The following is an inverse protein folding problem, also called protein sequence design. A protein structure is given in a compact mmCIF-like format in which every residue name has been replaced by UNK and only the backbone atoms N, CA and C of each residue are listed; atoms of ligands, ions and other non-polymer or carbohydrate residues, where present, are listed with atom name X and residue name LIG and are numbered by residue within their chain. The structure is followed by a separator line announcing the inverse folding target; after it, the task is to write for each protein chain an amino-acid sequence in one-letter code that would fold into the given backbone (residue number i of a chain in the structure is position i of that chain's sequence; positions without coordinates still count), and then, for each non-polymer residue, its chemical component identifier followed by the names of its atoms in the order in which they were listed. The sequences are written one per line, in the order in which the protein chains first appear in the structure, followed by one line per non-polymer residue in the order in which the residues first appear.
data_IF_602332755650
#
_entry.id   IF_602332755650
#
_cell.length_a   1.000
_cell.length_b   1.000
_cell.length_c   1.000
_cell.angle_alpha   90.00
_cell.angle_beta   90.00
_cell.angle_gamma   90.00
#
_symmetry.space_group_name_H-M   'P 1'
#
loop_
_entity.id
_entity.type
_entity.pdbx_description
1 polymer ?
#
# COMPACT_ATOMS: atom_id res chain seq x y z
N UNK A 1 30.46 -0.99 0.79
CA UNK A 1 30.61 0.50 0.20
C UNK A 1 29.18 0.45 -0.91
N UNK A 2 28.86 -0.31 -1.72
CA UNK A 2 27.62 -0.19 -2.10
C UNK A 2 26.30 0.90 -1.26
N UNK A 3 26.47 0.12 -0.22
CA UNK A 3 25.14 0.88 1.06
C UNK A 3 25.41 2.21 1.39
N UNK A 4 27.07 3.03 1.35
CA UNK A 4 27.08 4.12 1.35
C UNK A 4 27.00 5.01 0.01
N UNK A 5 26.49 5.01 -1.20
CA UNK A 5 26.77 5.88 -2.22
C UNK A 5 24.90 5.78 -2.44
N UNK A 6 23.94 4.90 -2.01
CA UNK A 6 22.75 5.48 -1.68
C UNK A 6 22.25 6.41 -1.20
N UNK A 7 23.42 7.10 -0.01
CA UNK A 7 22.62 8.47 0.94
C UNK A 7 23.75 9.67 0.38
N UNK A 8 23.47 9.73 -0.84
CA UNK A 8 24.17 10.95 -1.79
C UNK A 8 22.74 11.23 -2.67
N UNK A 9 22.24 11.68 -1.44
CA UNK A 9 21.70 13.21 -1.71
C UNK A 9 20.22 13.26 -2.73
N UNK A 10 19.21 12.03 -2.73
CA UNK A 10 17.99 12.18 -3.01
C UNK A 10 17.13 11.53 -2.31
N UNK A 11 16.46 12.69 -1.32
CA UNK A 11 15.68 12.05 -0.27
C UNK A 11 14.13 11.67 -0.93
N UNK A 12 13.87 11.50 -1.96
CA UNK A 12 12.92 11.28 -2.87
C UNK A 12 12.94 9.74 -3.25
N UNK A 13 14.61 8.84 -3.64
CA UNK A 13 14.64 8.03 -4.22
C UNK A 13 15.13 6.89 -3.01
N UNK A 14 15.46 7.32 -2.10
CA UNK A 14 15.24 6.57 -0.77
C UNK A 14 14.00 6.47 -0.25
N UNK A 15 12.46 7.55 -0.19
CA UNK A 15 11.37 7.25 -0.38
C UNK A 15 10.74 6.11 -0.74
N UNK A 16 11.02 6.16 -2.35
CA UNK A 16 10.47 5.43 -3.14
C UNK A 16 11.14 3.99 -3.32
N UNK A 17 12.49 3.81 -3.13
CA UNK A 17 13.25 2.52 -2.28
C UNK A 17 12.57 1.48 -1.11
N UNK A 18 12.24 2.54 -0.44
CA UNK A 18 11.56 2.05 0.76
C UNK A 18 10.00 1.26 0.63
N UNK A 19 9.42 2.68 -0.14
CA UNK A 19 7.86 2.09 -0.31
C UNK A 19 7.94 0.75 -1.15
N UNK A 20 8.85 0.74 -2.45
CA UNK A 20 8.84 -0.86 -3.47
C UNK A 20 9.36 -1.64 -2.22
N UNK A 21 10.41 -1.67 -1.21
CA UNK A 21 10.52 -2.98 -1.22
C UNK A 21 9.62 -3.69 0.22
N UNK A 22 8.70 -2.59 0.93
CA UNK A 22 7.56 -3.02 1.51
C UNK A 22 6.39 -3.65 0.38
N UNK A 23 6.43 -2.86 -0.66
CA UNK A 23 5.71 -3.68 -1.74
C UNK A 23 6.09 -5.06 -2.02
N UNK A 24 7.05 -5.16 -2.49
CA UNK A 24 7.59 -6.43 -2.64
C UNK A 24 7.73 -7.35 -1.26
N UNK A 25 7.87 -7.38 -0.58
CA UNK A 25 7.44 -8.31 0.75
C UNK A 25 6.51 -8.36 0.94
N UNK A 26 5.26 -7.39 0.76
CA UNK A 26 4.16 -8.22 0.87
C UNK A 26 3.28 -9.25 -0.72
N UNK A 27 4.04 -8.16 -1.95
CA UNK A 27 3.43 -9.08 -3.43
C UNK A 27 4.46 -10.60 -3.37
N UNK A 28 5.83 -10.73 -2.60
CA UNK A 28 6.49 -11.93 -2.23
C UNK A 28 5.52 -12.93 -1.43
N UNK A 29 4.84 -12.54 -0.50
CA UNK A 29 3.91 -13.47 -0.09
C UNK A 29 2.92 -14.16 -0.55
N UNK A 30 1.79 -12.67 -1.10
CA UNK A 30 1.08 -13.21 -2.00
C UNK A 30 1.38 -14.13 -2.70
N UNK A 31 2.46 -13.96 -3.47
CA UNK A 31 3.08 -14.99 -4.84
C UNK A 31 3.01 -16.39 -4.34
N UNK A 32 3.85 -16.58 -3.18
CA UNK A 32 4.23 -17.95 -2.52
C UNK A 32 2.86 -18.89 -1.90
N UNK A 33 1.48 -18.08 -1.38
CA UNK A 33 0.49 -18.49 -0.86
C UNK A 33 -0.14 -19.19 -2.17
N UNK A 34 -0.08 -18.02 -3.51
CA UNK A 34 -1.24 -18.53 -4.45
C UNK A 34 -1.30 -20.24 -4.88
N UNK A 35 -1.92 -21.37 -4.59
CA UNK A 35 -3.64 -20.60 -4.93
C UNK A 35 -4.56 -20.33 -3.64
N UNK A 36 -3.72 -20.37 -2.42
CA UNK A 36 -4.23 -20.95 -1.00
C UNK A 36 -3.87 -19.44 -0.05
N UNK A 37 -5.31 -18.95 0.01
CA UNK A 37 -5.61 -17.61 0.85
C UNK A 37 -5.47 -18.19 2.10
N UNK A 38 -5.96 -18.75 2.67
CA UNK A 38 -6.11 -19.63 4.44
C UNK A 38 -5.91 -21.21 4.43
N UNK A 39 -4.73 -21.87 4.56
CA UNK A 39 -4.06 -23.06 4.48
C UNK A 39 -5.13 -23.65 5.94
N UNK A 40 -5.79 -24.73 6.02
CA UNK A 40 -6.56 -24.95 7.37
C UNK A 40 -5.51 -26.11 7.67
N UNK A 41 -5.13 -25.80 8.81
CA UNK A 41 -4.22 -26.85 9.70
C UNK A 41 -4.94 -27.82 10.55
N UNK A 42 -6.14 -28.02 10.34
CA UNK A 42 -7.12 -29.31 10.97
C UNK A 42 -7.39 -30.41 9.98
N UNK A 43 -8.07 -29.73 8.93
CA UNK A 43 -8.82 -30.69 7.40
C UNK A 43 -7.95 -30.00 6.67
N UNK A 44 -7.55 -30.55 5.31
CA UNK A 44 -6.51 -30.32 4.08
C UNK A 44 -7.50 -29.64 2.85
N UNK A 45 -9.29 -31.00 3.37
CA UNK A 45 -10.12 -30.45 2.12
C UNK A 45 -11.10 -28.98 2.37
N UNK A 46 -10.71 -28.26 3.45
CA UNK A 46 -11.25 -26.53 3.93
C UNK A 46 -10.50 -26.19 3.36
N UNK A 47 -9.76 -26.14 2.38
CA UNK A 47 -8.29 -24.93 2.32
C UNK A 47 -9.34 -24.41 1.50
N UNK A 48 -9.02 -22.76 1.69
CA UNK A 48 -9.95 -21.75 0.98
C UNK A 48 -9.02 -21.53 0.15
N UNK A 49 -9.11 -21.65 -1.03
CA UNK A 49 -8.56 -22.03 -2.63
C UNK A 49 -9.06 -20.31 -3.29
N UNK A 50 -8.27 -19.40 -3.90
CA UNK A 50 -9.10 -18.73 -4.79
C UNK A 50 -10.38 -19.16 -5.84
N UNK A 51 -10.59 -20.06 -5.51
CA UNK A 51 -11.65 -21.09 -7.10
C UNK A 51 -12.95 -21.24 -6.33
N UNK A 52 -12.69 -21.40 -4.96
CA UNK A 52 -13.98 -22.01 -4.26
C UNK A 52 -14.37 -20.91 -3.00
N UNK A 53 -13.32 -19.75 -2.69
CA UNK A 53 -13.48 -18.48 -1.56
C UNK A 53 -14.54 -17.61 -2.36
N UNK A 54 -14.67 -17.30 -3.58
CA UNK A 54 -14.90 -16.07 -4.27
C UNK A 54 -16.90 -15.87 -4.42
N UNK A 55 -17.11 -15.06 -3.68
CA UNK A 55 -18.08 -14.41 -3.69
C UNK A 55 -18.90 -14.48 -5.08
N UNK A 56 -20.82 -14.76 -4.84
CA UNK A 56 -21.16 -15.32 -6.12
C UNK A 56 -20.77 -13.86 -7.68
N UNK A 57 -20.93 -14.67 -8.94
CA UNK A 57 -20.49 -13.15 -9.86
C UNK A 57 -20.69 -12.32 -10.27
N UNK A 58 -22.10 -12.02 -9.84
CA UNK A 58 -22.43 -10.44 -9.80
C UNK A 58 -22.46 -9.66 -8.47
N UNK A 59 -21.89 -10.26 -7.08
CA UNK A 59 -21.37 -9.67 -6.25
C UNK A 59 -19.95 -8.89 -6.45
N UNK A 60 -19.14 -10.17 -6.52
CA UNK A 60 -17.80 -9.84 -7.22
C UNK A 60 -17.34 -8.60 -8.80
N UNK A 61 -18.48 -8.85 -9.43
CA UNK A 61 -18.47 -8.04 -10.23
C UNK A 61 -19.01 -6.26 -9.83
N UNK A 62 -19.57 -6.17 -9.16
CA UNK A 62 -20.09 -4.91 -8.17
C UNK A 62 -19.20 -4.38 -7.54
N UNK A 63 -18.49 -5.01 -6.79
CA UNK A 63 -17.56 -4.89 -5.78
C UNK A 63 -15.90 -4.51 -6.75
N UNK A 64 -16.05 -4.90 -8.08
CA UNK A 64 -15.01 -4.62 -9.03
C UNK A 64 -15.41 -3.15 -9.61
N UNK A 65 -16.55 -2.66 -10.47
CA UNK A 65 -16.47 -1.69 -10.73
C UNK A 65 -16.50 -0.68 -9.92
N UNK A 66 -16.71 -0.98 -8.13
CA UNK A 66 -16.85 0.11 -7.37
C UNK A 66 -15.45 0.39 -6.83
N UNK A 67 -14.35 -0.76 -7.39
CA UNK A 67 -13.04 -0.68 -6.35
C UNK A 67 -12.22 0.09 -8.04
N UNK A 68 -12.37 -0.13 -8.75
CA UNK A 68 -12.30 0.92 -10.11
C UNK A 68 -12.03 1.63 -9.95
N UNK A 69 -13.86 1.98 -9.54
CA UNK A 69 -14.26 4.27 -9.51
C UNK A 69 -13.58 4.58 -8.13
N UNK A 70 -13.34 3.95 -7.18
CA UNK A 70 -13.18 4.66 -6.11
C UNK A 70 -11.68 4.37 -5.53
N UNK A 71 -11.02 3.88 -5.52
CA UNK A 71 -9.75 3.74 -6.05
C UNK A 71 -9.14 4.87 -6.12
N UNK A 72 -9.25 5.30 -7.49
CA UNK A 72 -8.18 6.14 -8.51
C UNK A 72 -8.94 7.59 -7.63
N UNK A 73 -9.93 7.83 -7.54
CA UNK A 73 -10.56 8.64 -6.32
C UNK A 73 -9.48 9.45 -4.90
N UNK A 74 -9.60 8.52 -4.34
CA UNK A 74 -8.64 8.15 -3.35
C UNK A 74 -7.88 8.55 -3.42
N UNK A 75 -6.49 8.06 -4.07
CA UNK A 75 -5.30 7.72 -4.49
C UNK A 75 -4.80 9.63 -4.92
N UNK A 76 -6.28 9.98 -5.73
CA UNK A 76 -6.18 11.47 -6.29
C UNK A 76 -6.37 12.40 -5.23
N UNK A 77 -7.16 12.22 -4.27
CA UNK A 77 -7.51 13.19 -3.48
C UNK A 77 -6.37 13.12 -2.23
N UNK A 78 -5.97 12.04 -1.76
CA UNK A 78 -4.37 11.37 -1.13
C UNK A 78 -3.69 12.66 -1.26
N UNK A 79 -3.13 12.29 -3.24
CA UNK A 79 -2.09 12.74 -3.76
C UNK A 79 -1.99 14.90 -3.83
N UNK A 80 -3.73 15.01 -3.52
CA UNK A 80 -3.68 16.33 -3.60
C UNK A 80 -3.20 16.97 -2.09
N UNK A 81 -3.73 16.08 -0.91
CA UNK A 81 -3.28 16.64 0.34
C UNK A 81 -2.13 16.47 0.79
N UNK A 82 -1.29 15.68 0.06
CA UNK A 82 0.27 16.11 0.36
C UNK A 82 0.39 16.56 -0.37
N UNK A 83 0.07 17.11 -1.45
CA UNK A 83 0.39 18.64 -2.64
C UNK A 83 0.32 20.02 -1.77
N UNK A 84 -1.04 20.05 -1.31
CA UNK A 84 -1.44 20.93 -0.42
C UNK A 84 -0.35 20.87 1.27
N UNK A 85 -0.19 19.73 1.19
CA UNK A 85 0.95 20.14 2.72
C UNK A 85 2.26 20.02 2.60
N UNK A 86 2.59 20.47 1.12
CA UNK A 86 3.84 19.85 0.71
C UNK A 86 4.30 21.67 0.94
N UNK A 87 5.15 21.71 2.09
CA UNK A 87 6.42 22.96 2.51
C UNK A 87 6.95 22.32 3.79
N UNK A 88 8.32 23.01 4.01
CA UNK A 88 9.44 22.61 5.31
C UNK A 88 9.02 23.52 6.19
N UNK A 89 8.32 22.56 7.62
CA UNK A 89 8.09 22.81 8.30
C UNK A 89 9.36 23.51 9.70
N UNK A 90 9.21 24.94 9.55
CA UNK A 90 11.01 25.43 10.23
C UNK A 90 10.05 25.29 11.87
N UNK A 91 11.75 25.51 12.46
CA UNK A 91 11.30 24.98 14.15
C UNK A 91 11.15 25.71 14.95
N UNK A 92 10.73 26.97 14.53
CA UNK A 92 9.99 28.71 14.98
C UNK A 92 8.69 28.35 14.87
N UNK A 93 8.03 27.75 13.51
CA UNK A 93 6.51 27.58 13.38
C UNK A 93 6.00 26.06 14.46
N UNK A 94 7.04 25.33 14.57
CA UNK A 94 6.70 24.28 15.57
C UNK A 94 7.10 24.64 17.56
N UNK A 95 7.40 25.47 17.35
CA UNK A 95 7.70 26.08 18.81
C UNK A 95 7.19 26.98 19.12
N UNK A 96 6.30 28.11 18.21
CA UNK A 96 5.53 29.00 18.30
C UNK A 96 4.04 28.60 18.45
N UNK A 97 3.76 29.53 20.11
CA UNK A 97 2.55 28.47 20.71
C UNK A 97 1.52 29.39 19.82
N UNK A 98 0.27 28.46 19.69
CA UNK A 98 -0.07 28.44 18.20
C UNK A 98 -0.99 30.16 18.18
N UNK A 99 -0.31 30.99 17.22
CA UNK A 99 -1.11 32.30 16.68
C UNK A 99 -1.77 31.30 15.38
N UNK A 100 -2.92 30.95 15.18
CA UNK A 100 -3.79 30.97 14.26
C UNK A 100 -4.43 32.50 14.21
#
# INVERSE_FOLDING_TARGET
ALAFIGLRNKTSLSLIGSGLAATGIVASVGASMFPFILPSSINPNASLTVWDSSSSHLTLFIMLIVTVIFVPIILAYTAWVFKVLWGRLTTEEANAAGTY
#
